data_IF_300466903030
#
_entry.id   IF_300466903030
#
_cell.length_a   1.000
_cell.length_b   1.000
_cell.length_c   1.000
_cell.angle_alpha   90.00
_cell.angle_beta   90.00
_cell.angle_gamma   90.00
#
_symmetry.space_group_name_H-M   'P 1'
#
loop_
_entity.id
_entity.type
_entity.pdbx_description
1 polymer ?
#
# COMPACT_ATOMS: atom_id res chain seq x y z
N UNK A 1 -0.28 9.32 -21.67
CA UNK A 1 0.66 9.66 -20.46
C UNK A 1 0.39 9.70 -19.40
N UNK A 2 1.05 8.95 -18.11
CA UNK A 2 0.50 8.27 -17.22
C UNK A 2 0.85 9.82 -15.74
N UNK A 3 -0.28 9.52 -14.92
CA UNK A 3 0.36 10.40 -13.80
C UNK A 3 0.93 9.73 -13.19
N UNK A 4 2.18 9.80 -12.36
CA UNK A 4 2.84 9.16 -11.38
C UNK A 4 2.45 8.87 -10.23
N UNK A 5 1.60 10.45 -10.18
CA UNK A 5 0.92 10.53 -8.43
C UNK A 5 -0.34 9.84 -8.18
N UNK A 6 -1.14 9.13 -9.50
CA UNK A 6 -2.42 9.10 -9.43
C UNK A 6 -2.40 7.22 -9.98
N UNK A 7 -3.24 6.55 -8.81
CA UNK A 7 -3.17 5.36 -9.75
C UNK A 7 -4.08 5.12 -10.87
N UNK A 8 -3.35 5.27 -12.16
CA UNK A 8 -3.73 4.97 -13.25
C UNK A 8 -4.27 3.46 -13.81
N UNK A 9 -5.67 3.66 -13.68
CA UNK A 9 -6.48 2.54 -14.67
C UNK A 9 -5.55 2.13 -16.03
N UNK A 10 -5.27 0.86 -16.26
CA UNK A 10 -4.50 0.67 -17.47
C UNK A 10 -4.49 -1.29 -17.93
N UNK A 11 -4.01 -1.60 -18.87
CA UNK A 11 -4.19 -2.41 -19.18
C UNK A 11 -2.18 -2.94 -19.47
N UNK A 12 -1.97 -4.49 -18.97
CA UNK A 12 -0.65 -4.91 -19.11
C UNK A 12 -0.62 -6.04 -19.95
N UNK A 13 0.53 -6.60 -20.53
CA UNK A 13 0.69 -7.41 -20.98
C UNK A 13 1.82 -8.27 -20.03
N UNK A 14 1.61 -9.84 -19.25
CA UNK A 14 2.88 -9.88 -18.76
C UNK A 14 3.17 -11.46 -19.31
N UNK A 15 5.13 -11.63 -19.44
CA UNK A 15 5.41 -12.87 -20.34
C UNK A 15 4.55 -13.78 -20.36
N UNK A 16 4.11 -14.33 -18.86
CA UNK A 16 3.05 -15.93 -18.17
C UNK A 16 1.62 -16.37 -18.95
N UNK A 17 1.44 -15.20 -19.51
CA UNK A 17 0.29 -15.01 -19.52
C UNK A 17 -0.23 -14.40 -21.10
N UNK A 18 -1.16 -14.95 -21.85
CA UNK A 18 -1.19 -14.48 -23.51
C UNK A 18 -2.16 -13.53 -23.08
N UNK A 19 -3.17 -13.54 -22.71
CA UNK A 19 -4.49 -12.51 -22.61
C UNK A 19 -3.50 -11.13 -21.64
N UNK A 20 -4.41 -10.02 -22.11
CA UNK A 20 -4.15 -9.09 -21.41
C UNK A 20 -4.78 -8.97 -19.98
N UNK A 21 -4.47 -8.36 -19.24
CA UNK A 21 -4.62 -8.23 -17.59
C UNK A 21 -5.43 -6.54 -17.20
N UNK A 22 -6.36 -6.06 -16.53
CA UNK A 22 -6.49 -5.28 -15.85
C UNK A 22 -5.49 -4.78 -14.78
N UNK A 23 -5.16 -3.64 -14.77
CA UNK A 23 -3.84 -3.13 -14.39
C UNK A 23 -4.31 -1.91 -14.13
N UNK A 24 -3.59 -1.08 -12.98
CA UNK A 24 -2.89 0.23 -12.07
C UNK A 24 -1.76 0.32 -12.52
N UNK A 25 -1.13 1.52 -12.83
CA UNK A 25 -0.21 2.09 -12.98
C UNK A 25 0.29 3.21 -11.76
N UNK A 26 1.40 3.06 -10.68
CA UNK A 26 1.43 4.06 -9.72
C UNK A 26 2.74 3.58 -9.47
N UNK A 27 3.59 5.24 -9.19
CA UNK A 27 4.97 5.36 -8.60
C UNK A 27 5.87 4.53 -9.94
N UNK A 28 5.43 4.20 -11.05
CA UNK A 28 6.47 4.26 -12.22
C UNK A 28 6.28 2.30 -12.23
N UNK A 29 5.79 1.75 -11.59
CA UNK A 29 5.46 0.53 -11.39
C UNK A 29 3.71 -0.11 -11.96
N UNK A 30 3.79 -1.24 -12.73
CA UNK A 30 2.84 -1.94 -13.42
C UNK A 30 2.19 -2.91 -12.05
N UNK A 31 0.91 -2.96 -11.71
CA UNK A 31 0.23 -3.71 -10.49
C UNK A 31 -1.13 -4.29 -11.76
N UNK A 32 -1.39 -5.66 -11.45
CA UNK A 32 -2.26 -6.33 -11.98
C UNK A 32 -3.09 -6.69 -11.16
N UNK A 33 -4.43 -6.92 -11.76
CA UNK A 33 -5.75 -7.61 -11.10
C UNK A 33 -5.65 -8.43 -10.12
N UNK A 34 -5.69 -9.41 -9.39
CA UNK A 34 -5.34 -10.12 -8.51
C UNK A 34 -6.72 -10.25 -7.95
N UNK A 35 -7.57 -10.10 -7.44
CA UNK A 35 -8.79 -10.08 -6.75
C UNK A 35 -9.06 -9.09 -5.98
N UNK A 36 -11.15 -9.01 -6.06
CA UNK A 36 -11.84 -8.29 -4.99
C UNK A 36 -12.43 -9.05 -4.10
N UNK A 37 -12.13 -8.52 -2.81
CA UNK A 37 -13.15 -9.25 -1.49
C UNK A 37 -13.43 -8.07 -0.78
N UNK A 38 -14.62 -8.16 -0.07
CA UNK A 38 -15.64 -7.28 0.64
C UNK A 38 -15.45 -6.78 1.89
N UNK A 39 -14.77 -8.00 2.35
CA UNK A 39 -14.31 -7.45 4.05
C UNK A 39 -12.71 -7.33 4.17
N UNK A 40 -12.66 -5.92 4.69
CA UNK A 40 -11.71 -5.75 5.08
C UNK A 40 -9.89 -6.22 5.59
N UNK A 41 -10.26 -6.94 6.88
CA UNK A 41 -9.74 -7.76 7.83
C UNK A 41 -9.44 -8.96 6.28
N UNK A 42 -10.39 -9.62 5.79
CA UNK A 42 -9.50 -10.86 5.02
C UNK A 42 -8.81 -9.99 3.19
N UNK A 43 -8.96 -8.73 3.25
CA UNK A 43 -8.13 -8.29 2.45
C UNK A 43 -6.90 -8.14 2.65
N UNK A 44 -6.55 -7.47 4.47
CA UNK A 44 -5.23 -7.50 4.59
C UNK A 44 -4.81 -9.01 5.36
N UNK A 45 -5.56 -10.05 5.41
CA UNK A 45 -4.76 -11.23 5.39
C UNK A 45 -4.70 -12.12 4.44
N UNK A 46 -5.04 -11.56 2.69
CA UNK A 46 -4.49 -12.36 1.67
C UNK A 46 -3.41 -11.27 1.23
N UNK A 47 -3.13 -9.96 1.67
CA UNK A 47 -1.93 -9.07 1.36
C UNK A 47 -0.71 -10.18 2.51
N UNK A 48 -1.17 -10.08 3.57
CA UNK A 48 -0.44 -10.83 4.72
C UNK A 48 0.31 -11.77 4.01
N UNK A 49 -0.52 -12.79 3.38
CA UNK A 49 0.09 -14.27 2.60
C UNK A 49 0.50 -14.10 1.51
N UNK A 50 0.34 -13.10 0.49
CA UNK A 50 1.31 -12.79 -0.44
C UNK A 50 3.08 -11.69 -0.17
N UNK A 51 2.65 -11.48 0.91
CA UNK A 51 4.14 -10.48 0.92
C UNK A 51 5.06 -11.31 1.15
N UNK A 52 4.53 -12.55 2.14
CA UNK A 52 6.04 -13.65 2.65
C UNK A 52 6.85 -14.25 1.07
N UNK A 53 6.29 -13.19 0.15
CA UNK A 53 7.40 -13.87 -1.32
C UNK A 53 7.95 -12.65 -1.80
N UNK A 54 8.27 -11.63 -1.10
CA UNK A 54 8.78 -10.20 -1.82
C UNK A 54 7.90 -9.42 -2.51
N UNK A 55 6.76 -10.18 -2.80
CA UNK A 55 5.37 -9.62 -3.72
C UNK A 55 5.17 -8.07 -3.07
N UNK A 56 5.69 -7.02 -3.64
CA UNK A 56 4.79 -5.71 -3.92
C UNK A 56 3.48 -5.74 -4.33
N UNK A 57 2.13 -5.39 -2.70
CA UNK A 57 0.90 -5.60 -2.97
C UNK A 57 0.29 -4.12 -3.05
N UNK A 58 -0.96 -3.82 -3.80
CA UNK A 58 -1.45 -2.79 -3.57
C UNK A 58 -2.87 -2.78 -3.80
N UNK A 59 -4.05 -2.02 -2.34
CA UNK A 59 -4.97 -2.29 -2.05
C UNK A 59 -5.81 -0.91 -2.95
N UNK A 60 -6.90 -1.33 -3.38
CA UNK A 60 -7.57 -0.13 -3.88
C UNK A 60 -9.31 -0.18 -3.33
N UNK A 61 -10.11 0.45 -2.46
CA UNK A 61 -11.59 0.74 -2.44
C UNK A 61 -12.72 0.74 -4.02
N UNK A 62 -13.15 -0.08 -4.18
CA UNK A 62 -14.58 0.10 -5.22
C UNK A 62 -15.92 -0.31 -4.22
N UNK A 63 -16.82 -0.16 -5.29
CA UNK A 63 -18.19 -0.52 -4.88
C UNK A 63 -18.50 -1.46 -4.42
N UNK A 64 -17.57 -2.90 -5.20
CA UNK A 64 -17.55 -4.13 -4.57
C UNK A 64 -16.94 -4.44 -3.67
N UNK A 65 -16.40 -3.98 -3.27
CA UNK A 65 -15.05 -4.43 -2.57
C UNK A 65 -13.56 -3.56 -2.52
N UNK A 66 -12.75 -4.30 -1.98
CA UNK A 66 -10.81 -4.07 -1.65
C UNK A 66 -10.38 -5.00 -2.55
N UNK A 67 -10.05 -3.86 -4.04
CA UNK A 67 -9.14 -4.90 -5.05
C UNK A 67 -8.09 -4.63 -4.77
N UNK A 68 -7.51 -6.42 -4.68
CA UNK A 68 -5.54 -6.39 -4.22
C UNK A 68 -5.33 -6.47 -5.95
N UNK A 69 -3.86 -6.04 -5.65
CA UNK A 69 -3.10 -5.88 -7.04
C UNK A 69 -1.71 -6.36 -6.75
N UNK A 70 -1.03 -7.40 -7.54
CA UNK A 70 0.25 -7.81 -7.84
C UNK A 70 0.98 -6.89 -7.94
N UNK A 71 2.25 -6.86 -7.84
CA UNK A 71 3.07 -5.82 -8.58
C UNK A 71 4.10 -7.06 -9.66
N UNK A 72 4.03 -6.56 -10.92
CA UNK A 72 4.40 -7.09 -12.16
C UNK A 72 5.63 -6.68 -12.62
N UNK A 73 6.85 -6.83 -12.59
CA UNK A 73 8.17 -6.15 -12.09
C UNK A 73 8.19 -6.20 -14.05
N UNK A 74 7.67 -7.08 -14.95
CA UNK A 74 7.77 -7.74 -16.34
C UNK A 74 6.71 -7.06 -17.18
N UNK A 75 5.75 -6.77 -16.42
CA UNK A 75 4.86 -5.67 -17.09
C UNK A 75 5.08 -5.04 -18.12
N UNK A 76 4.31 -5.20 -19.71
CA UNK A 76 4.48 -3.98 -20.20
C UNK A 76 3.07 -3.06 -20.68
N UNK A 77 2.90 -1.78 -20.71
CA UNK A 77 1.71 -1.09 -21.27
C UNK A 77 1.19 -1.84 -22.30
N UNK A 78 -0.28 -2.71 -22.02
CA UNK A 78 -0.66 -2.97 -23.31
C UNK A 78 -2.17 -1.85 -23.79
N UNK A 79 -2.29 -0.96 -25.04
CA UNK A 79 -3.29 -0.36 -25.27
C UNK A 79 -4.31 -0.80 -25.04
N UNK A 80 -5.59 -0.33 -24.65
CA UNK A 80 -6.79 -1.19 -24.48
C UNK A 80 -7.92 -1.08 -25.75
N UNK A 81 -8.07 -1.97 -26.18
CA UNK A 81 -8.73 -1.95 -27.33
C UNK A 81 -10.11 -1.18 -28.00
N UNK A 82 -10.53 -0.51 -26.73
CA UNK A 82 -11.39 0.14 -26.27
C UNK A 82 -11.13 1.35 -24.99
N UNK A 83 -11.23 3.06 -24.91
CA UNK A 83 -11.01 3.25 -24.05
C UNK A 83 -12.08 3.08 -22.72
N UNK A 84 -11.33 2.59 -21.70
CA UNK A 84 -12.48 2.18 -20.83
C UNK A 84 -13.12 3.33 -20.27
N UNK A 85 -14.54 3.56 -19.65
CA UNK A 85 -15.37 4.18 -19.82
C UNK A 85 -15.67 4.68 -18.08
N UNK A 86 -15.03 4.61 -17.63
CA UNK A 86 -15.36 4.10 -15.73
C UNK A 86 -13.73 4.51 -15.35
N UNK A 87 -14.28 5.95 -14.51
CA UNK A 87 -13.17 6.32 -13.41
C UNK A 87 -12.88 5.35 -12.48
N UNK A 88 -11.64 4.75 -11.99
CA UNK A 88 -11.44 4.13 -10.60
C UNK A 88 -11.21 5.54 -10.12
N UNK A 89 -11.83 5.83 -8.96
CA UNK A 89 -11.14 6.81 -8.34
C UNK A 89 -10.40 6.13 -7.60
N UNK A 90 -8.81 6.76 -7.06
CA UNK A 90 -8.06 5.76 -6.40
C UNK A 90 -8.32 6.02 -4.98
N UNK A 91 -8.05 4.70 -4.52
CA UNK A 91 -8.43 4.91 -2.69
C UNK A 91 -7.14 4.89 -2.02
N UNK A 92 -5.83 4.51 -2.78
CA UNK A 92 -4.90 4.28 -1.97
C UNK A 92 -3.68 4.52 -2.77
N UNK A 93 -2.62 5.27 -2.94
CA UNK A 93 -1.65 5.79 -3.88
C UNK A 93 -1.17 7.35 -3.55
N UNK A 94 -0.21 8.12 -4.18
CA UNK A 94 0.90 7.35 -4.96
C UNK A 94 2.03 6.29 -4.15
N UNK A 95 2.11 7.06 -2.70
CA UNK A 95 3.23 6.15 -1.94
C UNK A 95 3.22 4.59 -1.35
N UNK A 96 4.34 4.41 -1.51
CA UNK A 96 4.58 3.05 -0.96
C UNK A 96 3.58 2.73 0.68
N UNK A 97 2.83 1.62 0.83
CA UNK A 97 2.00 1.26 1.78
C UNK A 97 3.03 0.10 2.46
N UNK A 98 3.94 0.03 2.78
CA UNK A 98 4.54 -1.25 2.96
C UNK A 98 3.38 -1.99 4.31
N UNK A 99 3.33 -3.42 4.15
CA UNK A 99 2.90 -4.30 4.99
C UNK A 99 3.62 -5.24 5.86
N UNK A 100 3.94 -4.61 7.23
CA UNK A 100 4.77 -6.14 7.70
C UNK A 100 4.16 -6.94 8.51
N UNK A 101 3.68 -8.16 8.30
CA UNK A 101 3.21 -8.85 9.33
C UNK A 101 4.26 -10.10 10.22
N UNK A 102 5.44 -10.27 10.02
CA UNK A 102 6.64 -10.62 10.76
C UNK A 102 6.71 -9.41 11.71
N UNK A 103 6.29 -9.79 13.01
CA UNK A 103 7.56 -8.31 14.15
C UNK A 103 8.72 -8.73 14.22
N UNK A 104 9.33 -9.55 13.48
CA UNK A 104 10.46 -10.16 13.87
C UNK A 104 11.63 -8.89 12.75
N UNK A 105 10.99 -8.19 11.86
CA UNK A 105 11.53 -7.93 10.71
C UNK A 105 11.69 -6.25 11.32
N UNK A 106 11.31 -5.99 11.74
CA UNK A 106 11.12 -4.43 12.96
C UNK A 106 11.47 -3.98 13.78
N UNK A 107 11.41 -2.91 14.56
CA UNK A 107 11.81 -2.73 16.07
C UNK A 107 10.77 -1.76 15.96
N UNK A 108 10.20 -1.65 17.74
CA UNK A 108 9.53 -0.79 18.24
C UNK A 108 11.07 0.08 19.11
N UNK A 109 10.82 1.56 18.55
CA UNK A 109 11.55 2.74 18.77
C UNK A 109 10.99 3.92 19.40
N UNK A 110 11.77 4.91 19.76
CA UNK A 110 11.34 6.35 20.19
C UNK A 110 11.84 7.16 19.04
N UNK A 111 11.14 8.50 18.63
CA UNK A 111 11.90 9.08 17.27
C UNK A 111 12.10 10.48 17.64
N UNK A 112 12.98 11.31 17.72
CA UNK A 112 12.73 12.67 17.91
C UNK A 112 12.55 13.66 16.53
N UNK A 113 11.71 13.91 16.68
CA UNK A 113 11.67 14.45 15.18
C UNK A 113 11.45 16.30 15.10
N UNK A 114 12.11 16.66 14.00
CA UNK A 114 12.79 18.08 14.65
C UNK A 114 12.02 19.36 14.90
N UNK A 115 10.48 18.97 14.12
CA UNK A 115 9.24 19.90 14.60
C UNK A 115 8.22 19.44 15.77
N UNK A 116 8.66 18.51 16.48
CA UNK A 116 8.46 18.10 18.10
C UNK A 116 8.89 18.10 19.22
N UNK A 117 8.21 18.42 20.38
CA UNK A 117 9.00 19.00 21.30
C UNK A 117 8.96 17.51 22.64
N UNK A 118 8.08 16.34 21.91
CA UNK A 118 8.50 14.96 22.89
C UNK A 118 8.47 13.95 22.04
N UNK A 119 9.58 12.96 22.18
CA UNK A 119 9.41 12.00 21.29
C UNK A 119 8.53 10.94 21.22
N UNK A 120 8.27 10.61 19.57
CA UNK A 120 6.84 9.79 19.50
C UNK A 120 7.17 8.02 18.99
N UNK A 121 6.41 7.44 19.79
CA UNK A 121 6.47 6.11 19.61
C UNK A 121 6.48 5.88 18.38
N UNK A 122 7.75 4.85 17.75
CA UNK A 122 7.98 4.79 16.24
C UNK A 122 8.39 3.01 15.55
N UNK A 123 8.45 2.91 14.77
CA UNK A 123 8.49 1.60 13.91
C UNK A 123 10.08 1.99 13.29
N UNK A 124 11.30 1.05 13.38
CA UNK A 124 12.44 0.57 12.65
C UNK A 124 11.95 -0.14 11.37
N UNK A 125 12.09 0.12 10.53
CA UNK A 125 12.36 -1.03 9.55
C UNK A 125 13.39 -0.78 8.51
N UNK A 126 14.22 -1.62 7.83
CA UNK A 126 15.16 -1.67 7.02
C UNK A 126 16.36 0.03 7.06
N UNK A 127 16.43 0.57 7.95
CA UNK A 127 17.12 1.85 8.23
C UNK A 127 15.97 2.95 7.91
N UNK A 128 14.70 2.73 7.54
CA UNK A 128 13.83 3.94 7.88
C UNK A 128 13.12 4.14 9.17
N UNK A 129 12.58 5.13 9.41
CA UNK A 129 11.71 5.46 10.87
C UNK A 129 10.57 5.53 10.11
N UNK A 130 9.03 5.24 10.93
CA UNK A 130 8.01 5.53 11.35
C UNK A 130 7.46 5.69 12.34
N UNK A 131 6.71 7.30 12.20
CA UNK A 131 5.97 7.52 13.54
C UNK A 131 4.58 6.69 13.52
N UNK A 132 4.09 6.36 14.92
CA UNK A 132 3.34 5.64 14.84
C UNK A 132 2.06 6.96 15.12
N UNK A 133 1.06 6.78 13.76
CA UNK A 133 0.20 7.53 13.37
C UNK A 133 -1.34 6.94 13.83
N UNK A 134 -1.79 5.75 14.28
CA UNK A 134 -2.47 5.30 13.80
C UNK A 134 -2.51 3.78 14.53
N UNK A 135 -3.15 3.66 15.89
CA UNK A 135 -3.33 1.94 16.38
C UNK A 135 -5.25 1.60 16.25
N UNK A 136 -5.70 0.84 15.75
CA UNK A 136 -6.99 0.26 15.63
C UNK A 136 -7.36 -0.87 15.43
N UNK A 137 -8.16 -1.91 15.98
CA UNK A 137 -8.49 -3.14 15.77
C UNK A 137 -9.66 -3.35 14.26
N UNK A 138 -9.82 -2.27 14.09
CA UNK A 138 -10.98 -2.02 12.78
C UNK A 138 -10.00 -1.88 11.49
N UNK A 139 -9.59 -2.90 10.44
CA UNK A 139 -9.69 -3.38 9.71
C UNK A 139 -9.43 -1.82 8.75
N UNK A 140 -10.94 -1.87 8.82
CA UNK A 140 -11.78 -1.02 7.33
C UNK A 140 -11.48 0.30 7.25
N UNK A 141 -11.19 0.96 9.43
CA UNK A 141 -10.89 2.48 9.36
C UNK A 141 -9.34 1.95 9.22
N UNK A 142 -8.67 1.59 9.54
CA UNK A 142 -6.75 1.70 9.33
C UNK A 142 -6.52 1.66 7.54
N UNK A 143 -7.50 0.86 7.17
CA UNK A 143 -7.08 1.09 5.45
C UNK A 143 -7.98 2.44 5.10
N UNK A 144 -8.83 2.86 5.54
CA UNK A 144 -9.47 4.39 5.74
C UNK A 144 -8.43 5.65 5.79
N UNK A 145 -7.99 5.23 6.69
CA UNK A 145 -6.91 6.02 7.42
C UNK A 145 -5.61 6.20 6.28
N UNK A 146 -5.13 5.32 5.96
CA UNK A 146 -3.74 4.67 5.07
C UNK A 146 -4.05 5.31 3.51
N UNK A 147 -5.52 5.50 3.38
CA UNK A 147 -6.08 5.46 2.39
C UNK A 147 -5.59 7.59 2.29
N UNK A 148 -5.86 8.33 3.48
CA UNK A 148 -6.05 9.26 3.17
C UNK A 148 -4.48 10.36 3.54
N UNK A 149 -3.66 9.11 4.10
CA UNK A 149 -2.29 9.69 4.00
C UNK A 149 -1.55 9.20 2.73
N UNK A 150 -1.60 8.01 2.15
CA UNK A 150 -1.16 7.89 0.82
C UNK A 150 -1.34 9.02 -0.02
N UNK A 151 -2.62 9.95 -0.40
CA UNK A 151 -3.65 11.09 -1.04
C UNK A 151 -2.66 11.75 -0.54
N UNK A 152 -2.21 11.88 0.23
CA UNK A 152 -1.26 13.60 1.12
C UNK A 152 0.20 13.58 0.18
N UNK A 153 0.34 12.21 -0.28
CA UNK A 153 1.59 11.60 -0.31
C UNK A 153 2.48 11.26 0.15
N UNK A 154 2.06 10.56 1.53
CA UNK A 154 2.56 10.36 2.66
C UNK A 154 3.26 8.57 2.48
N UNK A 155 4.54 8.50 2.52
CA UNK A 155 5.32 6.80 2.85
C UNK A 155 4.32 6.51 3.88
N UNK A 156 3.67 5.26 4.27
CA UNK A 156 3.28 4.73 4.70
C UNK A 156 3.52 3.15 5.24
N UNK A 157 3.82 2.49 6.55
CA UNK A 157 3.80 1.53 6.98
C UNK A 157 2.45 0.78 7.58
N UNK A 158 2.35 -0.11 7.82
CA UNK A 158 1.35 -0.78 8.47
C UNK A 158 1.92 -2.61 9.00
N UNK A 159 1.61 -2.21 10.60
CA UNK A 159 1.96 -3.59 10.74
C UNK A 159 0.43 -4.48 11.11
N UNK A 160 0.74 -5.72 11.18
CA UNK A 160 -0.65 -6.75 11.95
C UNK A 160 0.12 -7.34 13.19
N UNK A 161 -0.35 -6.89 14.59
CA UNK A 161 -0.08 -7.71 15.42
C UNK A 161 -1.10 -7.60 16.43
N UNK A 162 -1.62 -8.96 16.75
CA UNK A 162 -2.33 -9.82 17.83
C UNK A 162 -3.94 -8.54 17.20
N UNK A 163 -4.59 -9.28 16.09
CA UNK A 163 -5.39 -8.47 15.50
C UNK A 163 -5.22 -6.91 15.41
N UNK A 164 -4.81 -6.05 16.05
CA UNK A 164 -4.82 -4.56 15.59
C UNK A 164 -3.44 -4.51 15.39
N UNK A 165 -4.30 -3.14 14.29
CA UNK A 165 -3.37 -2.82 13.06
C UNK A 165 -2.35 -1.39 13.46
N UNK A 166 -1.22 -1.11 13.00
CA UNK A 166 -0.69 0.10 13.29
C UNK A 166 -0.64 0.52 12.42
N UNK A 167 -0.80 1.94 11.87
CA UNK A 167 -0.59 2.80 11.06
C UNK A 167 0.30 3.51 11.12
N UNK A 168 1.62 3.63 10.48
CA UNK A 168 2.80 4.55 10.43
C UNK A 168 3.19 5.31 9.67
N UNK A 169 3.97 6.60 9.70
CA UNK A 169 3.99 7.55 8.92
C UNK A 169 5.75 7.64 8.62
N UNK A 170 6.12 7.82 7.81
CA UNK A 170 8.03 7.39 7.31
C UNK A 170 8.20 9.08 7.85
N UNK A 171 8.87 8.98 8.74
CA UNK A 171 9.71 9.95 9.40
C UNK A 171 11.34 10.27 8.93
N UNK A 172 11.71 11.02 7.65
CA UNK A 172 12.79 11.12 7.00
C UNK A 172 14.24 11.84 7.64
N UNK A 173 13.52 12.54 8.93
CA UNK A 173 14.27 13.17 9.54
C UNK A 173 14.15 13.14 11.20
N UNK A 174 13.41 11.70 11.22
CA UNK A 174 13.29 11.57 13.06
C UNK A 174 14.90 10.67 13.28
N UNK A 175 15.25 10.84 14.45
CA UNK A 175 16.73 10.61 15.21
C UNK A 175 15.84 9.47 16.01
N UNK A 176 16.72 8.56 16.16
CA UNK A 176 16.29 7.31 17.14
C UNK A 176 16.81 7.80 18.95
N UNK A 177 16.39 7.67 19.70
CA UNK A 177 17.14 8.12 21.12
C UNK A 177 17.13 6.70 21.41
#
# INVERSE_FOLDING_TARGET
MFDRDLYTPCHVQVPDVRQRLSAVYVDNQFYSYFKVIINAEKALEVVARLGKRDDKVAITLTKQGYVIWTHEPSAQYAPPTHQPNHRIYPVFGPKTCLLLTDSQLYALCRLQVPDMTKPLAAITYQNQHFSIFKRDADAAKILEVAAKLARRGDNTLMTITDQVYILGLLEPNGRVL
#
